data_IF_211954505998
#
_entry.id   IF_211954505998
#
_cell.length_a   1.000
_cell.length_b   1.000
_cell.length_c   1.000
_cell.angle_alpha   90.00
_cell.angle_beta   90.00
_cell.angle_gamma   90.00
#
_symmetry.space_group_name_H-M   'P 1'
#
loop_
_entity.id
_entity.type
_entity.pdbx_description
1 polymer ?
#
# COMPACT_ATOMS: atom_id res chain seq x y z
N UNK A 1 3.65 56.16 6.84
CA UNK A 1 3.95 54.70 7.14
C UNK A 1 3.09 53.94 5.85
N UNK A 2 4.51 53.58 5.10
CA UNK A 2 4.68 52.57 3.87
C UNK A 2 4.90 51.20 4.42
N UNK A 3 3.70 50.57 4.27
CA UNK A 3 3.90 49.00 4.91
C UNK A 3 4.33 48.38 3.38
N UNK A 4 5.91 47.61 3.53
CA UNK A 4 6.65 47.10 2.70
C UNK A 4 6.05 45.42 2.43
N UNK A 5 5.19 45.21 1.78
CA UNK A 5 5.09 43.67 1.80
C UNK A 5 6.01 43.00 1.12
N UNK A 6 6.84 41.91 2.20
CA UNK A 6 7.69 41.34 1.60
C UNK A 6 7.41 39.81 0.89
N UNK A 7 7.85 39.93 -0.52
CA UNK A 7 7.34 38.89 -1.47
C UNK A 7 7.24 37.35 -0.87
N UNK A 8 6.72 36.55 -1.03
CA UNK A 8 7.14 34.95 -1.07
C UNK A 8 8.23 34.52 -2.24
N UNK A 9 9.62 34.29 -1.52
CA UNK A 9 10.19 33.75 -2.91
C UNK A 9 10.04 32.69 -3.43
N UNK A 10 9.40 32.28 -4.44
CA UNK A 10 8.92 31.30 -5.12
C UNK A 10 10.77 30.60 -5.05
N UNK A 11 11.17 29.13 -5.10
CA UNK A 11 12.21 28.40 -4.87
C UNK A 11 12.16 28.35 -6.27
N UNK A 12 12.21 28.45 -7.60
CA UNK A 12 12.41 27.46 -9.15
C UNK A 12 12.46 26.15 -8.16
N UNK A 13 11.55 25.03 -8.38
CA UNK A 13 11.80 23.84 -8.39
C UNK A 13 12.65 23.46 -9.76
N UNK A 14 13.78 23.10 -9.70
CA UNK A 14 14.78 22.57 -10.38
C UNK A 14 14.21 21.42 -11.69
N UNK A 15 14.08 22.12 -12.67
CA UNK A 15 13.46 21.04 -13.63
C UNK A 15 14.79 20.29 -13.84
N UNK A 16 14.81 19.03 -13.62
CA UNK A 16 15.75 18.06 -14.01
C UNK A 16 15.29 17.82 -15.63
N UNK A 17 16.09 18.19 -16.28
CA UNK A 17 16.13 18.24 -17.65
C UNK A 17 16.30 16.21 -18.01
N UNK A 18 15.21 15.94 -17.98
CA UNK A 18 15.54 14.51 -18.39
C UNK A 18 15.59 14.12 -19.69
N UNK A 19 17.36 13.61 -19.63
CA UNK A 19 17.86 12.92 -21.25
C UNK A 19 16.68 11.72 -21.27
N UNK A 20 15.75 11.59 -21.93
CA UNK A 20 15.19 10.64 -21.74
C UNK A 20 13.85 11.68 -22.64
N UNK A 21 12.87 10.29 -23.53
CA UNK A 21 11.36 10.74 -24.02
C UNK A 21 10.86 10.10 -23.13
N UNK A 22 9.70 9.80 -22.73
CA UNK A 22 8.11 9.21 -22.27
C UNK A 22 8.49 7.84 -23.13
N UNK A 23 8.19 7.35 -23.94
CA UNK A 23 8.81 6.55 -25.01
C UNK A 23 9.76 5.61 -24.71
N UNK A 24 11.14 6.43 -24.38
CA UNK A 24 12.18 5.13 -24.79
C UNK A 24 12.25 4.93 -22.50
N UNK A 25 11.58 5.82 -21.91
CA UNK A 25 11.00 4.99 -20.55
C UNK A 25 10.48 3.68 -20.15
N UNK A 26 9.22 4.05 -21.11
CA UNK A 26 8.22 2.89 -21.27
C UNK A 26 8.77 1.61 -21.84
N UNK A 27 9.45 1.81 -23.16
CA UNK A 27 10.77 0.69 -23.13
C UNK A 27 11.39 0.39 -22.45
N UNK A 28 12.06 1.03 -21.57
CA UNK A 28 13.13 0.43 -20.22
C UNK A 28 12.00 -0.16 -19.25
N UNK A 29 10.76 -0.17 -18.79
CA UNK A 29 9.91 -0.39 -18.40
C UNK A 29 9.40 -1.64 -18.42
N UNK A 30 8.53 -1.98 -19.64
CA UNK A 30 8.10 -2.63 -20.84
C UNK A 30 9.78 -3.87 -20.88
N UNK A 31 10.52 -3.56 -21.09
CA UNK A 31 11.46 -4.76 -21.42
C UNK A 31 12.03 -5.69 -19.46
N UNK A 32 10.98 -5.09 -18.40
CA UNK A 32 11.96 -5.35 -17.13
C UNK A 32 10.45 -6.98 -16.79
N UNK A 33 10.63 -7.13 -15.85
CA UNK A 33 10.01 -8.34 -15.14
C UNK A 33 8.94 -7.65 -14.06
N UNK A 34 7.66 -7.80 -14.10
CA UNK A 34 6.59 -7.27 -13.74
C UNK A 34 6.26 -8.10 -12.17
N UNK A 35 6.35 -8.00 -11.02
CA UNK A 35 5.66 -8.33 -9.63
C UNK A 35 4.50 -8.08 -9.62
N UNK A 36 3.27 -8.88 -9.32
CA UNK A 36 1.73 -8.28 -9.20
C UNK A 36 2.07 -8.67 -7.25
N UNK A 37 2.09 -7.59 -6.82
CA UNK A 37 2.14 -7.53 -5.38
C UNK A 37 0.52 -7.29 -4.27
N UNK A 38 -0.49 -8.03 -5.66
CA UNK A 38 -1.86 -7.87 -4.97
C UNK A 38 -2.49 -9.48 -5.19
N UNK A 39 -3.66 -9.59 -3.99
CA UNK A 39 -4.08 -10.80 -3.88
C UNK A 39 -4.94 -10.75 -4.60
N UNK A 40 -5.56 -11.94 -4.84
CA UNK A 40 -7.01 -12.05 -5.38
C UNK A 40 -8.03 -12.21 -4.84
N UNK A 41 -8.62 -11.84 -4.45
CA UNK A 41 -10.12 -11.52 -3.27
C UNK A 41 -11.57 -11.66 -3.73
N UNK A 42 -12.32 -12.47 -3.25
CA UNK A 42 -13.43 -12.79 -3.33
C UNK A 42 -14.13 -12.84 -2.16
N UNK A 43 -15.50 -13.28 -1.51
CA UNK A 43 -16.09 -13.30 -0.21
C UNK A 43 -15.88 -13.85 0.79
N UNK A 44 -14.95 -15.05 0.22
CA UNK A 44 -14.17 -15.97 1.16
C UNK A 44 -12.64 -15.29 2.03
N UNK A 45 -12.37 -14.17 1.28
CA UNK A 45 -10.60 -14.04 1.50
C UNK A 45 -10.97 -13.19 2.69
N UNK A 46 -9.63 -13.48 3.54
CA UNK A 46 -9.30 -13.22 4.87
C UNK A 46 -9.45 -11.51 5.03
N UNK A 47 -10.34 -11.23 6.33
CA UNK A 47 -10.32 -10.20 6.17
C UNK A 47 -10.94 -9.98 8.14
N UNK A 48 -10.78 -8.25 8.47
CA UNK A 48 -10.61 -8.30 9.80
C UNK A 48 -12.46 -8.95 10.38
N UNK A 49 -12.32 -9.55 11.75
CA UNK A 49 -13.65 -9.95 11.80
C UNK A 49 -14.87 -9.27 12.21
N UNK A 50 -14.67 -7.82 12.15
CA UNK A 50 -15.49 -6.60 12.69
C UNK A 50 -16.12 -6.08 11.41
N UNK A 51 -15.66 -6.56 9.98
CA UNK A 51 -16.25 -5.76 8.99
C UNK A 51 -17.06 -7.20 8.55
N UNK A 52 -16.59 -8.11 8.32
CA UNK A 52 -17.39 -9.08 7.67
C UNK A 52 -17.06 -9.46 6.00
N UNK A 53 -17.71 -10.76 5.53
CA UNK A 53 -17.07 -10.62 4.07
C UNK A 53 -17.82 -10.06 3.04
N UNK A 54 -17.25 -9.94 2.42
CA UNK A 54 -18.11 -9.49 0.79
C UNK A 54 -18.67 -10.33 0.42
N UNK A 55 -19.51 -9.40 -0.61
CA UNK A 55 -20.37 -10.10 -1.22
C UNK A 55 -20.86 -9.30 -2.68
N UNK A 56 -20.42 -10.56 -3.95
CA UNK A 56 -20.13 -10.45 -5.36
C UNK A 56 -21.34 -11.04 -5.85
N UNK A 57 -22.52 -10.04 -6.44
CA UNK A 57 -23.61 -11.37 -6.91
C UNK A 57 -24.02 -10.53 -8.56
N UNK A 58 -24.76 -11.28 -9.51
CA UNK A 58 -25.36 -10.86 -10.50
C UNK A 58 -26.15 -9.70 -10.54
N UNK A 59 -25.61 -8.38 -11.14
CA UNK A 59 -26.53 -6.90 -11.02
C UNK A 59 -27.61 -7.17 -11.84
N UNK A 60 -28.85 -7.10 -11.23
CA UNK A 60 -29.94 -7.20 -11.56
C UNK A 60 -30.27 -5.80 -12.32
N UNK A 61 -31.10 -6.36 -13.85
CA UNK A 61 -31.98 -5.19 -14.02
C UNK A 61 -32.96 -4.09 -13.58
N UNK A 62 -32.56 -3.40 -13.65
CA UNK A 62 -33.98 -2.72 -12.53
C UNK A 62 -35.31 -2.53 -13.48
N UNK A 63 -35.52 -2.67 -14.61
CA UNK A 63 -36.45 -2.57 -15.44
C UNK A 63 -37.33 -3.83 -15.58
N UNK A 64 -36.51 -4.56 -15.50
CA UNK A 64 -37.01 -6.09 -16.26
C UNK A 64 -36.85 -7.20 -14.82
N UNK A 65 -35.91 -6.88 -14.11
CA UNK A 65 -36.06 -7.28 -12.29
C UNK A 65 -35.03 -8.87 -12.43
N UNK A 66 -34.49 -9.00 -13.89
CA UNK A 66 -33.78 -9.89 -14.15
C UNK A 66 -32.03 -9.92 -13.88
N UNK A 67 -31.10 -10.94 -13.99
CA UNK A 67 -30.25 -10.32 -13.84
C UNK A 67 -29.34 -10.50 -15.48
N UNK A 68 -28.70 -9.37 -15.58
CA UNK A 68 -28.08 -9.13 -17.06
C UNK A 68 -27.29 -10.80 -17.44
N UNK A 69 -27.79 -10.70 -18.53
CA UNK A 69 -27.04 -12.42 -19.38
C UNK A 69 -26.78 -12.29 -21.05
N UNK A 70 -25.28 -12.65 -21.08
CA UNK A 70 -24.92 -11.99 -22.58
C UNK A 70 -26.11 -12.86 -23.59
N UNK A 71 -27.05 -13.77 -23.34
CA UNK A 71 -28.41 -13.97 -24.77
C UNK A 71 -29.18 -12.91 -24.53
N UNK A 72 -29.94 -12.25 -24.08
CA UNK A 72 -30.90 -10.96 -23.73
C UNK A 72 -30.19 -10.08 -23.83
N UNK A 73 -29.09 -9.88 -23.06
CA UNK A 73 -28.65 -8.18 -22.73
C UNK A 73 -27.21 -7.58 -23.53
N UNK A 74 -26.37 -8.66 -24.20
CA UNK A 74 -25.08 -9.06 -24.99
C UNK A 74 -23.85 -8.75 -23.83
N UNK A 75 -23.85 -8.88 -22.58
CA UNK A 75 -23.26 -8.46 -21.69
C UNK A 75 -24.07 -8.78 -20.15
N UNK A 76 -22.88 -9.25 -19.15
CA UNK A 76 -23.00 -9.84 -17.79
C UNK A 76 -22.74 -8.26 -16.52
N UNK A 77 -23.02 -8.04 -15.52
CA UNK A 77 -22.43 -7.28 -14.59
C UNK A 77 -22.44 -7.77 -13.60
N UNK A 78 -21.23 -7.23 -12.44
CA UNK A 78 -21.35 -7.43 -11.19
C UNK A 78 -21.59 -6.67 -10.11
N UNK A 79 -22.26 -7.16 -9.23
CA UNK A 79 -22.48 -6.03 -8.20
C UNK A 79 -21.39 -6.43 -6.73
N UNK A 80 -20.21 -5.36 -6.80
CA UNK A 80 -19.57 -5.90 -5.72
C UNK A 80 -19.81 -5.13 -4.12
N UNK A 81 -20.28 -5.75 -3.36
CA UNK A 81 -20.53 -5.21 -1.67
C UNK A 81 -19.28 -5.51 -0.79
N UNK A 82 -18.62 -4.39 -0.27
CA UNK A 82 -17.02 -4.48 0.74
C UNK A 82 -17.00 -3.97 1.29
N UNK A 83 -16.35 -3.31 2.15
CA UNK A 83 -15.63 -2.94 3.21
C UNK A 83 -14.23 -2.01 1.96
N UNK A 84 -14.16 -0.85 2.33
CA UNK A 84 -12.93 -0.10 1.69
C UNK A 84 -11.31 -1.14 1.73
N UNK A 85 -11.46 -1.75 3.44
CA UNK A 85 -10.45 -3.01 3.73
C UNK A 85 -10.44 -4.11 3.50
N UNK A 86 -10.46 -4.20 2.54
CA UNK A 86 -10.86 -5.41 1.93
C UNK A 86 -9.69 -5.79 0.60
N UNK A 87 -9.61 -7.42 0.92
CA UNK A 87 -8.31 -7.76 -0.01
C UNK A 87 -6.50 -6.70 0.74
N UNK A 88 -5.63 -6.72 -0.98
CA UNK A 88 -4.92 -5.61 -0.70
C UNK A 88 -5.26 -4.45 -1.00
N UNK A 89 -5.44 -3.52 -0.29
CA UNK A 89 -5.75 -2.32 -0.32
C UNK A 89 -4.70 -1.05 0.21
N UNK A 90 -5.70 0.17 0.18
CA UNK A 90 -4.82 1.24 0.72
C UNK A 90 -5.65 2.32 1.51
N UNK A 91 -5.17 2.83 2.65
CA UNK A 91 -5.44 3.32 3.63
C UNK A 91 -4.92 4.78 3.38
N UNK A 92 -5.70 5.61 3.34
CA UNK A 92 -5.38 7.06 3.54
C UNK A 92 -5.47 7.60 4.77
N UNK A 93 -5.27 9.25 4.76
CA UNK A 93 -4.83 9.48 6.65
C UNK A 93 -6.38 9.84 7.16
N UNK A 94 -7.24 10.14 6.02
CA UNK A 94 -9.10 10.05 6.79
C UNK A 94 -9.28 8.68 7.03
N UNK A 95 -8.69 7.57 7.38
CA UNK A 95 -8.75 6.52 7.66
C UNK A 95 -8.77 6.69 9.51
N UNK A 96 -7.71 7.18 9.94
CA UNK A 96 -8.06 7.63 11.25
C UNK A 96 -7.79 8.89 11.59
N UNK A 97 -7.88 9.87 10.94
CA UNK A 97 -7.73 10.86 11.16
C UNK A 97 -9.21 11.55 10.31
N UNK A 98 -10.13 13.01 11.42
CA UNK A 98 -11.21 12.75 10.68
C UNK A 98 -10.96 14.48 9.73
N UNK A 99 -9.27 14.91 9.93
CA UNK A 99 -9.37 15.95 8.61
C UNK A 99 -8.44 15.56 8.14
N UNK A 100 -7.90 14.25 7.70
CA UNK A 100 -7.02 13.36 7.18
C UNK A 100 -7.53 13.81 5.89
N UNK A 101 -6.76 13.44 4.98
CA UNK A 101 -6.64 13.85 3.16
C UNK A 101 -7.70 12.35 2.95
N UNK A 102 -8.33 11.97 1.95
CA UNK A 102 -9.63 10.83 1.48
C UNK A 102 -8.76 10.31 0.17
N UNK A 103 -8.90 8.90 0.04
CA UNK A 103 -8.79 8.92 -1.24
C UNK A 103 -8.63 9.42 -3.12
N UNK A 104 -9.90 10.22 -2.84
CA UNK A 104 -9.80 11.31 -3.83
C UNK A 104 -8.87 12.42 -3.73
N UNK A 105 -8.53 12.37 -2.69
CA UNK A 105 -7.55 13.93 -2.52
C UNK A 105 -5.95 13.74 -2.76
N UNK A 106 -5.79 12.00 -2.53
CA UNK A 106 -4.34 11.78 -2.86
C UNK A 106 -3.51 12.28 -4.09
N UNK A 107 -2.58 12.72 -4.36
CA UNK A 107 -1.93 12.96 -5.35
C UNK A 107 -1.76 11.44 -6.57
N UNK A 108 -1.71 11.26 -7.64
CA UNK A 108 -1.19 10.99 -8.76
C UNK A 108 -0.15 10.17 -8.53
N UNK A 109 0.98 11.22 -8.15
CA UNK A 109 2.24 11.41 -8.39
C UNK A 109 2.41 10.62 -7.34
N UNK A 110 1.83 10.05 -6.69
CA UNK A 110 2.47 9.04 -5.44
C UNK A 110 2.21 7.52 -5.47
N UNK A 111 1.34 7.36 -6.79
CA UNK A 111 1.05 5.85 -6.93
C UNK A 111 2.49 5.34 -7.22
N UNK A 112 3.59 6.12 -8.11
CA UNK A 112 4.76 5.27 -8.60
C UNK A 112 5.57 6.48 -8.10
N UNK A 113 7.15 4.98 -6.95
CA UNK A 113 7.32 5.19 -6.00
C UNK A 113 8.74 4.44 -6.20
N UNK A 114 10.05 4.65 -5.70
CA UNK A 114 11.22 3.85 -5.71
C UNK A 114 10.63 2.38 -4.29
N UNK A 115 11.15 1.54 -4.48
CA UNK A 115 10.77 0.60 -3.89
C UNK A 115 11.87 0.35 -2.96
N UNK A 116 11.63 0.10 -1.72
CA UNK A 116 12.35 -0.99 -1.02
C UNK A 116 11.95 -1.98 0.12
N UNK A 117 12.62 -3.36 0.72
CA UNK A 117 12.12 -4.14 1.06
C UNK A 117 12.79 -4.81 2.06
N UNK A 118 12.16 -4.81 3.31
CA UNK A 118 12.79 -5.24 4.63
C UNK A 118 12.40 -6.51 4.62
N UNK A 119 13.06 -7.68 4.61
CA UNK A 119 12.98 -9.03 4.97
C UNK A 119 13.41 -9.18 6.08
N UNK A 120 11.81 -9.58 7.15
CA UNK A 120 11.61 -10.26 7.92
C UNK A 120 11.97 -11.32 8.66
N UNK A 121 12.03 -12.05 7.43
CA UNK A 121 11.65 -13.93 7.19
C UNK A 121 12.84 -14.20 8.68
N UNK A 122 14.41 -13.59 8.47
CA UNK A 122 15.22 -14.48 9.21
C UNK A 122 15.02 -14.36 10.47
N UNK A 123 14.23 -13.62 11.04
CA UNK A 123 13.77 -13.44 12.52
C UNK A 123 12.76 -14.03 12.88
N UNK A 124 11.72 -14.20 11.96
CA UNK A 124 10.95 -14.77 12.60
C UNK A 124 10.79 -16.15 12.63
N UNK A 125 12.15 -17.32 12.29
CA UNK A 125 12.10 -18.23 12.97
C UNK A 125 12.41 -18.36 14.57
N UNK A 126 12.63 -17.53 15.11
CA UNK A 126 12.86 -17.46 16.51
C UNK A 126 12.35 -16.89 17.18
N UNK A 127 11.28 -15.59 16.71
CA UNK A 127 10.61 -14.67 17.48
C UNK A 127 9.41 -14.81 16.15
N UNK A 128 8.06 -15.38 15.75
CA UNK A 128 7.01 -15.54 15.12
C UNK A 128 6.51 -14.22 14.69
N UNK A 129 6.38 -13.22 15.87
CA UNK A 129 5.53 -12.17 16.08
C UNK A 129 6.38 -10.95 16.03
N UNK A 130 7.77 -11.18 15.54
CA UNK A 130 8.70 -10.13 15.49
C UNK A 130 8.75 -8.33 14.85
N UNK A 131 8.57 -7.73 15.58
CA UNK A 131 8.74 -6.21 14.86
C UNK A 131 9.49 -5.67 14.14
N UNK A 132 9.89 -5.36 13.33
CA UNK A 132 10.87 -4.47 12.70
C UNK A 132 11.48 -3.30 13.60
N UNK A 133 12.63 -3.20 13.85
CA UNK A 133 13.04 -1.91 14.68
C UNK A 133 14.18 -1.00 13.84
N UNK A 134 14.21 0.46 14.56
CA UNK A 134 14.95 1.17 13.70
C UNK A 134 16.51 0.47 13.70
N UNK A 135 17.35 -0.81 14.58
CA UNK A 135 18.29 -1.09 14.58
C UNK A 135 18.48 -2.23 13.50
N UNK A 136 17.47 -2.87 13.08
CA UNK A 136 17.33 -3.44 11.94
C UNK A 136 17.52 -2.75 10.16
N UNK A 137 16.57 -1.25 10.57
CA UNK A 137 16.26 -0.61 9.06
C UNK A 137 18.02 -0.44 9.42
N UNK A 138 18.59 0.18 9.78
CA UNK A 138 20.21 0.61 9.97
C UNK A 138 21.07 -0.79 9.84
N UNK A 139 20.98 -1.60 9.83
CA UNK A 139 21.68 -2.69 9.27
C UNK A 139 21.51 -3.35 7.95
N UNK A 140 20.32 -2.99 7.61
CA UNK A 140 19.92 -3.13 6.14
C UNK A 140 20.36 -2.51 5.40
N UNK A 141 20.42 -0.77 5.54
CA UNK A 141 21.15 0.17 5.18
C UNK A 141 22.90 0.38 5.30
N UNK A 142 23.04 -0.79 6.15
CA UNK A 142 24.75 -0.93 5.91
C UNK A 142 25.16 -1.70 4.47
N UNK A 143 23.94 -2.52 4.26
CA UNK A 143 24.06 -3.74 3.13
C UNK A 143 24.14 -3.07 1.82
N UNK A 144 22.86 -2.29 2.03
CA UNK A 144 22.17 -1.85 0.73
C UNK A 144 21.96 -0.37 0.33
N UNK A 145 22.26 0.47 1.15
CA UNK A 145 22.75 1.69 1.03
C UNK A 145 21.61 2.58 2.00
N UNK A 146 21.35 3.77 1.82
CA UNK A 146 20.20 4.64 2.98
C UNK A 146 19.07 4.38 1.96
N UNK A 147 17.68 4.47 2.46
CA UNK A 147 16.50 4.34 2.38
C UNK A 147 16.07 5.42 1.08
N UNK A 148 16.07 5.58 0.05
CA UNK A 148 15.94 6.69 -1.11
C UNK A 148 14.93 7.21 -0.44
N UNK A 149 15.17 9.20 -0.43
CA UNK A 149 13.76 9.80 -0.01
C UNK A 149 12.69 9.64 -1.32
N UNK A 150 11.68 9.78 -0.48
CA UNK A 150 10.18 9.42 -1.31
C UNK A 150 9.98 7.93 -1.46
N UNK A 151 10.99 7.23 -1.34
CA UNK A 151 10.68 5.90 -1.33
C UNK A 151 9.37 5.33 -0.64
N UNK A 152 8.78 3.98 -1.15
CA UNK A 152 8.00 3.00 -0.73
C UNK A 152 8.85 1.99 0.38
N UNK A 153 8.35 1.81 1.21
CA UNK A 153 9.01 1.04 2.41
C UNK A 153 8.25 0.01 2.49
N UNK A 154 8.39 -1.52 1.81
CA UNK A 154 7.74 -2.77 2.15
C UNK A 154 7.96 -3.47 3.16
N UNK A 155 7.60 -4.41 4.07
CA UNK A 155 7.79 -5.29 4.99
C UNK A 155 7.42 -6.59 4.33
N UNK A 156 8.30 -7.34 4.02
CA UNK A 156 8.40 -8.82 3.85
C UNK A 156 8.17 -9.92 5.23
N UNK A 157 7.25 -10.37 5.14
CA UNK A 157 7.03 -11.87 6.55
C UNK A 157 6.90 -13.24 5.88
N UNK A 158 6.23 -13.21 4.83
CA UNK A 158 5.93 -14.31 3.91
C UNK A 158 4.69 -15.05 4.56
N UNK A 159 4.07 -14.02 5.25
CA UNK A 159 2.25 -14.03 5.91
C UNK A 159 1.33 -14.00 5.08
N UNK A 160 1.58 -13.78 3.55
CA UNK A 160 0.77 -13.73 2.44
C UNK A 160 0.64 -14.88 1.69
N UNK A 161 1.67 -16.01 2.21
CA UNK A 161 1.54 -17.61 1.37
C UNK A 161 0.50 -18.16 1.93
N UNK A 162 -0.09 -17.29 3.46
CA UNK A 162 -1.07 -18.67 3.74
C UNK A 162 -2.44 -17.45 3.78
N UNK A 163 -2.32 -16.52 2.76
CA UNK A 163 -3.78 -16.07 2.05
C UNK A 163 -4.77 -16.70 1.33
N UNK A 164 -4.33 -18.06 1.09
CA UNK A 164 -5.31 -19.15 0.42
C UNK A 164 -5.41 -20.41 0.78
N UNK A 165 -3.95 -20.51 1.39
CA UNK A 165 -3.42 -21.94 1.83
C UNK A 165 -4.04 -22.21 3.21
N UNK A 166 -3.82 -20.83 4.28
CA UNK A 166 -4.11 -21.00 5.96
C UNK A 166 -4.89 -19.54 6.46
N UNK A 167 -6.05 -19.29 5.79
CA UNK A 167 -6.31 -18.28 6.23
C UNK A 167 -7.07 -17.60 7.62
N UNK A 168 -6.54 -18.98 8.28
CA UNK A 168 -7.13 -18.68 10.18
C UNK A 168 -5.81 -17.95 10.99
N UNK A 169 -4.72 -18.76 9.75
CA UNK A 169 -3.72 -18.06 10.50
C UNK A 169 -3.14 -16.58 9.81
N UNK A 170 -3.41 -16.45 8.64
CA UNK A 170 -3.62 -14.89 7.98
C UNK A 170 -4.20 -13.99 9.08
N UNK A 171 -5.06 -14.19 9.59
CA UNK A 171 -5.68 -13.53 10.57
C UNK A 171 -5.00 -13.47 11.63
N UNK A 172 -4.25 -14.34 12.07
CA UNK A 172 -4.10 -14.21 13.69
C UNK A 172 -3.31 -13.50 14.06
N UNK A 173 -3.52 -13.00 15.33
CA UNK A 173 -2.75 -11.37 16.11
C UNK A 173 -2.38 -12.32 17.28
N UNK A 174 -0.91 -12.29 17.77
CA UNK A 174 -0.28 -11.22 17.37
C UNK A 174 0.47 -11.29 15.80
N UNK A 175 1.17 -10.76 15.09
CA UNK A 175 1.68 -11.16 13.55
C UNK A 175 2.84 -10.11 13.20
N UNK A 176 3.97 -10.43 12.58
CA UNK A 176 4.80 -9.70 12.66
C UNK A 176 4.45 -7.84 11.53
N UNK A 177 5.34 -7.11 11.90
CA UNK A 177 4.68 -5.85 11.86
C UNK A 177 5.83 -5.10 12.17
N UNK A 178 5.58 -3.49 12.17
CA UNK A 178 6.15 -2.17 12.64
C UNK A 178 6.65 -1.83 13.98
N UNK A 179 7.39 -1.52 14.65
CA UNK A 179 7.89 -0.50 15.79
C UNK A 179 7.09 0.82 15.32
N UNK A 180 6.44 1.35 16.11
CA UNK A 180 6.00 3.04 16.00
C UNK A 180 7.34 3.81 16.13
N UNK A 181 8.80 3.35 16.39
CA UNK A 181 10.18 3.96 16.39
C UNK A 181 10.93 3.56 15.12
N UNK A 182 10.71 2.15 14.36
CA UNK A 182 10.54 2.33 13.11
C UNK A 182 10.02 3.12 12.04
N UNK A 183 8.63 2.91 12.06
CA UNK A 183 8.02 3.98 11.09
C UNK A 183 8.37 5.48 11.26
N UNK A 184 8.18 5.85 12.47
CA UNK A 184 8.72 7.29 12.64
C UNK A 184 9.92 7.15 12.15
N UNK A 185 10.59 6.58 12.05
CA UNK A 185 12.32 6.67 11.64
C UNK A 185 12.00 6.52 10.23
N UNK A 186 11.49 6.18 9.60
CA UNK A 186 11.40 6.02 7.88
C UNK A 186 10.72 7.61 7.47
N UNK A 187 9.86 7.86 8.10
CA UNK A 187 9.09 9.07 7.73
C UNK A 187 10.22 10.51 7.82
N UNK A 188 10.31 10.62 9.29
CA UNK A 188 10.70 11.66 9.95
C UNK A 188 12.48 11.62 9.14
N UNK A 189 13.05 10.80 9.03
CA UNK A 189 14.84 10.93 9.02
C UNK A 189 15.20 9.95 7.39
N UNK A 190 14.16 9.54 7.14
CA UNK A 190 14.88 8.84 5.81
C UNK A 190 13.28 9.85 5.00
N UNK A 191 12.25 10.32 4.82
CA UNK A 191 11.38 10.85 4.03
C UNK A 191 10.91 10.04 3.50
N UNK A 192 10.23 8.78 3.82
CA UNK A 192 9.55 8.35 2.61
C UNK A 192 7.71 8.92 2.29
N UNK A 193 7.45 8.11 1.60
CA UNK A 193 6.29 8.91 1.43
C UNK A 193 5.14 7.76 1.63
N UNK A 194 5.11 6.44 1.38
CA UNK A 194 4.40 5.22 2.06
C UNK A 194 5.25 4.22 2.42
N UNK A 195 4.59 3.39 3.49
CA UNK A 195 4.76 1.91 3.91
C UNK A 195 3.56 0.65 3.46
N UNK A 196 4.01 -0.34 3.29
CA UNK A 196 3.04 -1.16 3.17
C UNK A 196 3.58 -2.37 3.75
N UNK A 197 2.85 -3.52 3.73
CA UNK A 197 3.05 -4.91 4.66
C UNK A 197 2.19 -5.68 4.00
N UNK A 198 2.34 -7.57 4.60
CA UNK A 198 1.86 -8.54 4.29
C UNK A 198 0.61 -8.56 5.18
N UNK A 199 0.51 -8.28 6.24
CA UNK A 199 -0.20 -8.41 7.59
C UNK A 199 -1.70 -7.36 6.91
N UNK A 200 -2.76 -7.73 8.17
CA UNK A 200 -3.75 -7.11 7.66
C UNK A 200 -3.85 -4.84 8.92
N UNK A 201 -2.60 -5.36 9.26
CA UNK A 201 -2.27 -3.81 10.14
C UNK A 201 -1.08 -3.88 10.26
N UNK A 202 -0.74 -2.68 11.11
CA UNK A 202 0.78 -2.14 10.96
C UNK A 202 1.56 -3.02 11.95
N UNK A 203 0.92 -3.01 12.79
CA UNK A 203 1.17 -3.23 14.32
C UNK A 203 0.17 -4.04 14.72
N UNK A 204 0.42 -4.96 15.91
CA UNK A 204 -0.38 -5.59 17.38
C UNK A 204 -0.80 -4.76 18.59
N UNK A 205 -0.36 -3.72 18.83
CA UNK A 205 -0.60 -2.99 19.77
C UNK A 205 -2.19 -2.76 19.97
N UNK A 206 -2.84 -2.67 21.25
CA UNK A 206 -4.29 -2.54 21.75
C UNK A 206 -4.71 -1.14 20.77
N UNK A 207 -3.89 -0.48 20.47
CA UNK A 207 -4.48 1.21 20.23
C UNK A 207 -3.45 1.13 18.28
N UNK A 208 -3.10 0.04 17.67
CA UNK A 208 -2.45 0.11 16.85
C UNK A 208 -1.35 1.73 16.56
N UNK A 209 -0.78 1.56 17.31
CA UNK A 209 0.07 2.89 17.79
C UNK A 209 0.78 3.70 16.63
N UNK A 210 2.05 2.29 15.81
CA UNK A 210 2.43 2.97 14.54
C UNK A 210 1.81 3.41 13.12
N UNK A 211 0.24 2.61 13.32
CA UNK A 211 -0.74 2.86 12.22
C UNK A 211 -1.72 4.04 11.96
N UNK A 212 -1.95 4.28 13.65
CA UNK A 212 -2.59 5.49 14.22
C UNK A 212 -1.89 7.04 14.05
N UNK A 213 -0.65 6.88 14.41
CA UNK A 213 0.58 7.85 14.31
C UNK A 213 1.12 7.82 12.66
N UNK A 214 0.73 6.90 11.68
CA UNK A 214 1.31 7.38 10.24
C UNK A 214 0.13 8.29 9.90
N UNK A 215 -0.85 7.13 9.99
CA UNK A 215 -2.16 8.01 8.83
C UNK A 215 -2.58 9.24 9.78
N UNK A 216 -2.48 9.59 11.10
CA UNK A 216 -2.65 11.02 11.87
C UNK A 216 -1.80 11.93 11.43
N UNK A 217 -0.31 11.31 11.24
CA UNK A 217 0.89 11.94 10.12
C UNK A 217 0.18 12.76 9.21
N UNK A 218 -0.84 12.09 8.21
CA UNK A 218 -0.63 12.48 6.83
C UNK A 218 0.07 11.36 6.01
N UNK A 219 0.15 10.45 6.27
CA UNK A 219 0.65 9.38 5.73
C UNK A 219 -0.15 8.00 5.31
N UNK A 220 0.22 7.53 3.96
CA UNK A 220 -0.68 6.17 3.64
C UNK A 220 0.13 5.17 3.93
N UNK A 221 -0.24 3.70 3.46
CA UNK A 221 -0.14 2.49 3.14
C UNK A 221 -0.88 1.48 2.21
N UNK A 222 -0.15 0.55 2.53
CA UNK A 222 -0.69 -0.50 1.72
C UNK A 222 -0.52 -1.75 2.69
N UNK A 223 -1.83 -2.47 2.85
CA UNK A 223 -1.96 -3.46 3.63
C UNK A 223 -2.02 -4.55 2.63
N UNK A 224 -1.82 -6.38 3.23
CA UNK A 224 -2.12 -7.42 3.01
C UNK A 224 -1.57 -7.74 1.58
N UNK A 225 -0.23 -6.94 1.01
CA UNK A 225 0.72 -7.46 0.06
C UNK A 225 0.82 -8.74 -0.36
N UNK A 226 0.83 -9.09 -1.18
CA UNK A 226 1.40 -10.46 -2.29
C UNK A 226 2.61 -10.57 -2.18
N UNK A 227 3.80 -11.59 -2.58
CA UNK A 227 4.94 -11.86 -3.22
C UNK A 227 5.85 -11.08 -3.25
N UNK A 228 6.30 -9.72 -1.82
CA UNK A 228 7.45 -9.04 -1.45
C UNK A 228 8.41 -10.00 -1.52
N UNK A 229 8.70 -11.56 -1.61
CA UNK A 229 9.62 -12.93 -1.66
C UNK A 229 10.77 -12.62 -2.98
N UNK A 230 9.77 -12.17 -3.92
CA UNK A 230 10.31 -11.99 -5.38
C UNK A 230 10.69 -10.52 -5.89
N UNK A 231 10.44 -9.53 -4.94
CA UNK A 231 11.60 -8.81 -5.11
C UNK A 231 12.64 -7.95 -4.58
N UNK A 232 13.40 -7.71 -5.38
CA UNK A 232 14.98 -7.79 -4.75
C UNK A 232 14.77 -6.73 -3.30
N UNK A 233 15.74 -6.56 -2.65
CA UNK A 233 15.35 -4.98 -1.27
C UNK A 233 15.66 -3.94 -1.45
N UNK A 234 16.22 -3.58 -2.67
CA UNK A 234 16.29 -1.96 -3.53
C UNK A 234 16.38 -2.58 -4.92
N UNK A 235 16.08 -0.91 -5.86
CA UNK A 235 16.28 -0.71 -6.99
C UNK A 235 15.11 -1.18 -8.10
N UNK A 236 14.13 -1.41 -7.30
CA UNK A 236 12.90 -1.85 -8.05
C UNK A 236 11.51 -0.52 -7.77
N UNK A 237 10.82 -0.51 -8.79
CA UNK A 237 9.27 1.04 -8.41
C UNK A 237 8.34 -0.23 -8.37
N UNK A 238 7.39 0.57 -7.47
CA UNK A 238 6.39 0.02 -6.76
C UNK A 238 5.02 1.07 -7.88
N UNK A 239 4.17 0.48 -8.84
CA UNK A 239 3.43 1.14 -8.79
C UNK A 239 2.18 0.48 -8.39
N UNK A 240 1.35 1.83 -6.96
CA UNK A 240 -0.14 1.52 -6.64
C UNK A 240 -1.20 2.29 -7.25
N UNK A 241 -1.99 1.83 -7.70
CA UNK A 241 -3.36 2.20 -8.03
C UNK A 241 -4.39 2.01 -7.34
N UNK A 242 -5.22 2.95 -7.17
CA UNK A 242 -6.41 2.74 -6.49
C UNK A 242 -7.83 3.73 -7.33
N UNK A 243 -9.08 3.18 -6.68
CA UNK A 243 -9.85 4.29 -7.54
C UNK A 243 -10.39 5.29 -6.25
N UNK A 244 -11.01 6.18 -7.23
CA UNK A 244 -10.88 8.09 -6.59
C UNK A 244 -12.72 8.08 -6.11
N UNK A 245 -13.03 7.18 -5.04
CA UNK A 245 -14.35 7.36 -4.67
C UNK A 245 -14.58 8.76 -3.57
N UNK A 246 -15.16 9.21 -3.93
CA UNK A 246 -15.86 10.65 -3.02
C UNK A 246 -15.83 10.38 -1.58
N UNK A 247 -14.46 10.92 -0.72
CA UNK A 247 -14.59 11.02 0.64
C UNK A 247 -14.26 9.47 0.77
N UNK A 248 -13.98 8.80 0.06
CA UNK A 248 -13.02 7.06 0.52
C UNK A 248 -11.97 6.96 1.80
N UNK A 249 -12.49 6.07 2.22
CA UNK A 249 -11.04 5.76 3.49
C UNK A 249 -10.58 4.91 3.63
N UNK A 250 -10.67 3.78 2.11
CA UNK A 250 -9.61 3.14 1.78
C UNK A 250 -10.64 2.40 0.50
N UNK A 251 -9.68 1.70 -0.24
CA UNK A 251 -10.42 0.84 -1.28
C UNK A 251 -9.41 -0.41 -2.02
N UNK A 252 -9.23 -1.32 -2.33
CA UNK A 252 -8.98 -2.44 -3.19
C UNK A 252 -7.69 -1.83 -4.08
N UNK A 253 -6.62 -2.14 -3.91
CA UNK A 253 -5.96 -1.00 -4.87
C UNK A 253 -5.41 -2.41 -5.11
N UNK A 254 -4.59 -2.24 -6.93
CA UNK A 254 -3.75 -3.05 -7.59
C UNK A 254 -2.19 -2.69 -7.32
N UNK A 255 -1.57 -3.14 -6.38
CA UNK A 255 -0.03 -2.88 -6.42
C UNK A 255 0.98 -3.90 -6.97
N UNK A 256 2.00 -3.67 -7.61
CA UNK A 256 3.12 -4.47 -8.75
C UNK A 256 4.50 -3.60 -8.23
N UNK A 257 5.77 -4.62 -8.45
CA UNK A 257 6.43 -4.09 -8.86
C UNK A 257 7.33 -3.97 -10.09
N UNK A 258 8.12 -3.15 -10.61
CA UNK A 258 8.71 -3.30 -11.57
C UNK A 258 10.26 -3.58 -11.13
N UNK A 259 10.95 -4.86 -11.53
CA UNK A 259 12.31 -4.73 -11.09
C UNK A 259 13.40 -4.45 -11.63
N UNK A 260 14.70 -4.00 -11.15
CA UNK A 260 15.73 -3.42 -12.05
C UNK A 260 16.35 -4.24 -13.22
#
# INVERSE_FOLDING_TARGET
LVLVCQGCLSHPKARVQGRGSLEEALAILSSRRWVDLTHTFSPESPVWSGFGPASFTETTNRITGKPFNLNSDGFRATTYRLVGQYGTHIDPPAHFSPDGQTLDQLSVTNMILPLVVFDLTPRLSDDPDHSLTVSEILEWESIHGRVPLGAFAALRTDLSKDWDSNPERFKRSPFPGWTLEAIRFLYEKRGITANGHESLDTDTTDDLESESWLLRAGHWQVEAMAHLDQVPPTGALIVVAWPKPAGGLGFPARAFAILP
#
